data_IF_789308732624
#
_entry.id   IF_789308732624
#
_cell.length_a   1.000
_cell.length_b   1.000
_cell.length_c   1.000
_cell.angle_alpha   90.00
_cell.angle_beta   90.00
_cell.angle_gamma   90.00
#
_symmetry.space_group_name_H-M   'P 1'
#
loop_
_entity.id
_entity.type
_entity.pdbx_description
1 polymer ?
#
# COMPACT_ATOMS: atom_id res chain seq x y z
N UNK A 1 3.69 12.90 -2.98
CA UNK A 1 4.72 12.46 -2.71
C UNK A 1 5.49 12.56 -1.26
N UNK A 2 5.12 13.33 -0.42
CA UNK A 2 5.58 13.50 0.84
C UNK A 2 4.88 12.34 1.95
N UNK A 3 3.78 11.69 1.56
CA UNK A 3 3.15 10.67 2.47
C UNK A 3 3.95 9.61 2.94
N UNK A 4 4.19 9.07 1.43
CA UNK A 4 5.08 7.70 1.44
C UNK A 4 6.31 7.75 2.32
N UNK A 5 6.97 9.27 1.58
CA UNK A 5 8.64 9.78 2.23
C UNK A 5 8.55 9.41 3.64
N UNK A 6 7.85 10.31 4.32
CA UNK A 6 7.53 10.32 5.55
C UNK A 6 7.35 8.87 6.36
N UNK A 7 6.72 8.03 6.30
CA UNK A 7 6.30 6.99 6.92
C UNK A 7 7.23 5.51 6.31
N UNK A 8 8.32 5.74 5.04
CA UNK A 8 9.44 5.41 4.88
C UNK A 8 10.69 5.85 5.50
N UNK A 9 10.37 6.98 5.64
CA UNK A 9 11.49 7.09 6.86
C UNK A 9 11.25 6.81 8.22
N UNK A 10 9.82 7.21 8.50
CA UNK A 10 9.72 6.90 10.19
C UNK A 10 10.13 5.24 10.26
N UNK A 11 10.17 4.63 9.22
CA UNK A 11 10.11 2.65 9.61
C UNK A 11 11.95 2.51 9.45
N UNK A 12 12.08 3.55 8.05
CA UNK A 12 13.45 2.87 8.53
C UNK A 12 14.48 3.43 9.66
N UNK A 13 13.85 4.52 10.27
CA UNK A 13 14.56 5.14 11.95
C UNK A 13 14.18 4.70 12.97
N UNK A 14 13.38 3.65 12.63
CA UNK A 14 12.94 2.86 13.62
C UNK A 14 14.37 1.94 14.26
N UNK A 15 14.09 1.84 15.72
CA UNK A 15 15.33 1.01 16.58
C UNK A 15 15.77 -0.33 15.92
N UNK A 16 16.51 -0.47 15.70
CA UNK A 16 17.06 -1.79 15.04
C UNK A 16 16.50 -2.58 13.29
N UNK A 17 16.10 -1.35 13.00
CA UNK A 17 15.19 -1.74 11.42
C UNK A 17 15.95 -3.10 10.64
N UNK A 18 15.62 -4.07 10.78
CA UNK A 18 16.17 -5.26 9.96
C UNK A 18 16.59 -4.80 8.72
N UNK A 19 15.58 -4.26 7.92
CA UNK A 19 15.75 -3.93 6.32
C UNK A 19 16.93 -3.18 6.33
N UNK A 20 17.17 -1.61 7.29
CA UNK A 20 18.65 -1.14 7.11
C UNK A 20 19.55 -1.66 7.45
N UNK A 21 19.90 -2.52 8.13
CA UNK A 21 20.71 -3.84 8.82
C UNK A 21 21.28 -4.60 7.17
N UNK A 22 20.19 -4.91 6.99
CA UNK A 22 20.25 -6.36 5.47
C UNK A 22 20.99 -5.43 4.62
N UNK A 23 20.21 -4.39 4.36
CA UNK A 23 20.77 -2.93 3.21
C UNK A 23 22.10 -2.78 3.19
N UNK A 24 22.52 -2.14 4.50
CA UNK A 24 23.87 -1.80 4.68
C UNK A 24 25.04 -2.67 5.29
N UNK A 25 24.74 -3.60 5.89
CA UNK A 25 25.31 -4.36 6.51
C UNK A 25 25.96 -4.00 8.16
N UNK A 26 25.13 -3.23 8.54
CA UNK A 26 25.18 -2.31 9.90
C UNK A 26 24.25 -1.83 10.63
N UNK A 27 24.39 -1.51 12.23
CA UNK A 27 23.61 -1.20 12.38
C UNK A 27 23.64 0.55 13.02
N UNK A 28 22.60 1.70 12.57
CA UNK A 28 22.63 2.60 13.20
C UNK A 28 22.43 3.05 14.24
N UNK A 29 23.32 3.44 15.22
CA UNK A 29 23.38 3.97 16.82
C UNK A 29 22.53 5.00 17.19
N UNK A 30 22.75 6.14 15.88
CA UNK A 30 22.23 7.80 15.78
C UNK A 30 22.02 8.21 14.52
N UNK A 31 20.87 8.52 14.38
CA UNK A 31 20.18 9.50 13.44
C UNK A 31 20.94 11.22 13.77
N UNK A 32 21.36 11.40 12.22
CA UNK A 32 21.47 12.94 12.59
C UNK A 32 20.74 13.73 11.71
N UNK A 33 20.79 15.52 12.53
CA UNK A 33 20.08 16.24 11.64
C UNK A 33 20.93 16.61 10.87
N UNK A 34 20.17 16.75 9.37
CA UNK A 34 20.83 16.84 8.14
C UNK A 34 20.47 18.18 7.55
N UNK A 35 20.29 19.04 8.33
CA UNK A 35 20.17 20.69 7.54
C UNK A 35 21.52 21.19 7.35
N UNK A 36 21.58 21.22 5.89
CA UNK A 36 22.80 21.81 5.42
C UNK A 36 22.69 23.37 5.21
N UNK A 37 23.46 24.15 5.52
CA UNK A 37 23.30 25.70 5.32
C UNK A 37 23.86 26.04 3.48
N UNK A 38 23.15 26.20 3.27
CA UNK A 38 22.80 26.88 1.82
C UNK A 38 22.96 26.64 0.57
N UNK A 39 22.62 26.67 -0.43
CA UNK A 39 22.06 26.58 -2.10
C UNK A 39 21.12 25.27 -2.50
N UNK A 40 19.98 26.12 -2.45
CA UNK A 40 19.01 25.46 -2.84
C UNK A 40 18.75 23.72 -1.90
N UNK A 41 17.18 24.18 -1.13
CA UNK A 41 17.03 23.21 -0.31
C UNK A 41 16.74 21.72 -0.44
N UNK A 42 17.75 20.88 -1.10
CA UNK A 42 18.40 19.99 -0.44
C UNK A 42 18.99 19.17 0.14
N UNK A 43 18.01 18.64 0.94
CA UNK A 43 17.95 17.59 2.07
C UNK A 43 18.02 16.28 1.79
N UNK A 44 19.00 15.55 2.04
CA UNK A 44 19.54 14.27 2.48
C UNK A 44 18.58 13.35 2.67
N UNK A 45 17.57 12.48 2.47
CA UNK A 45 16.51 12.26 3.41
C UNK A 45 16.82 11.27 4.72
N UNK A 46 17.74 10.50 4.69
CA UNK A 46 18.45 9.98 5.97
C UNK A 46 19.94 10.18 6.31
N UNK A 47 20.79 10.57 7.32
CA UNK A 47 21.87 10.36 7.49
C UNK A 47 22.12 9.58 9.30
N UNK A 48 22.72 8.67 9.16
CA UNK A 48 23.10 8.13 10.65
C UNK A 48 24.23 7.69 10.62
N UNK A 49 24.89 7.66 11.73
CA UNK A 49 25.84 7.21 12.66
C UNK A 49 26.07 5.98 12.61
N UNK A 50 27.11 4.95 12.66
CA UNK A 50 26.65 3.89 12.84
C UNK A 50 27.55 3.73 14.28
N UNK A 51 27.14 2.61 15.17
CA UNK A 51 26.78 1.89 16.50
C UNK A 51 28.30 2.47 17.12
N UNK A 52 29.31 1.91 16.39
CA UNK A 52 30.86 2.07 16.80
C UNK A 52 31.00 3.72 16.42
N UNK A 53 30.52 4.38 16.31
CA UNK A 53 30.70 5.67 15.90
C UNK A 53 31.98 6.43 14.78
N UNK A 54 32.14 5.31 14.04
CA UNK A 54 33.35 4.64 13.07
C UNK A 54 32.77 5.27 11.45
N UNK A 55 31.73 5.43 10.95
CA UNK A 55 31.45 5.49 9.57
C UNK A 55 30.07 6.52 9.31
N UNK A 56 29.95 7.34 8.30
CA UNK A 56 28.32 7.89 8.28
C UNK A 56 27.62 7.20 6.98
N UNK A 57 26.55 6.97 7.22
CA UNK A 57 26.12 6.37 6.29
C UNK A 57 24.64 7.19 5.77
N UNK A 58 24.57 7.65 4.81
CA UNK A 58 23.43 8.71 3.95
C UNK A 58 22.69 7.23 3.52
N UNK A 59 20.90 7.81 3.55
CA UNK A 59 20.26 6.86 2.57
C UNK A 59 19.31 8.00 2.33
N UNK A 60 18.74 7.54 0.84
CA UNK A 60 18.33 8.24 0.00
C UNK A 60 17.20 7.12 -0.24
N UNK A 61 15.48 7.71 -0.58
CA UNK A 61 14.44 7.07 -0.98
C UNK A 61 13.83 7.49 -2.48
N UNK A 62 13.53 6.32 -3.44
CA UNK A 62 12.72 7.03 -4.61
C UNK A 62 11.88 5.98 -4.97
N UNK A 63 10.57 6.80 -4.91
CA UNK A 63 9.61 5.80 -5.95
C UNK A 63 9.52 6.26 -7.13
N UNK A 64 10.40 6.97 -8.47
CA UNK A 64 10.78 6.89 -9.44
C UNK A 64 11.79 6.85 -9.99
N UNK A 65 12.35 6.42 -11.12
CA UNK A 65 13.67 6.92 -11.77
C UNK A 65 13.59 8.25 -12.00
N UNK A 66 14.97 8.68 -11.08
CA UNK A 66 15.59 10.05 -11.64
C UNK A 66 16.76 10.37 -12.25
N UNK A 67 17.08 11.02 -13.64
CA UNK A 67 18.33 10.85 -14.36
C UNK A 67 19.36 11.91 -13.29
N UNK A 68 18.97 12.65 -12.22
CA UNK A 68 19.99 13.71 -11.67
C UNK A 68 20.31 13.38 -10.50
N UNK A 69 19.74 11.70 -10.04
CA UNK A 69 20.07 11.34 -8.73
C UNK A 69 21.66 10.99 -8.60
N UNK A 70 22.41 11.00 -9.96
CA UNK A 70 24.18 11.11 -9.77
C UNK A 70 24.38 11.85 -9.44
N UNK A 71 23.90 13.10 -9.78
CA UNK A 71 24.61 14.63 -9.06
C UNK A 71 23.94 14.64 -7.93
N UNK A 72 22.74 14.50 -7.57
CA UNK A 72 22.44 14.64 -6.08
C UNK A 72 22.74 13.85 -5.07
N UNK A 73 23.34 12.62 -5.77
CA UNK A 73 24.48 11.72 -4.51
C UNK A 73 25.53 12.59 -4.13
N UNK A 74 26.47 13.24 -5.21
CA UNK A 74 27.61 13.48 -5.28
C UNK A 74 27.05 14.83 -4.34
N UNK A 75 26.52 15.51 -4.59
CA UNK A 75 26.47 17.10 -3.83
C UNK A 75 26.08 17.01 -2.64
N UNK A 76 25.33 15.77 -2.24
CA UNK A 76 25.11 15.11 -0.62
C UNK A 76 26.38 14.77 0.50
N UNK A 77 27.23 13.79 -0.69
CA UNK A 77 28.84 13.56 0.07
C UNK A 77 29.44 14.32 0.60
N UNK A 78 29.81 15.73 -0.78
CA UNK A 78 30.60 16.52 -0.47
C UNK A 78 29.84 17.68 0.81
N UNK A 79 28.03 17.77 0.86
CA UNK A 79 28.00 18.45 1.88
C UNK A 79 28.29 18.16 3.25
N UNK A 80 27.82 16.64 3.25
CA UNK A 80 28.37 15.29 4.24
C UNK A 80 29.92 15.60 4.76
N UNK A 81 30.78 15.80 3.74
CA UNK A 81 32.13 15.61 4.20
C UNK A 81 32.24 17.52 4.52
N UNK A 82 31.68 18.31 3.93
CA UNK A 82 31.94 19.67 4.74
C UNK A 82 31.56 20.21 6.11
N UNK A 83 30.57 18.98 6.13
CA UNK A 83 29.53 19.46 7.71
C UNK A 83 30.76 18.32 8.87
N UNK A 84 31.01 17.48 8.43
CA UNK A 84 31.81 16.35 9.12
C UNK A 84 33.10 16.05 9.44
N UNK A 85 34.03 16.03 8.18
CA UNK A 85 34.96 15.57 7.84
C UNK A 85 34.95 14.47 7.37
N UNK A 86 34.22 13.73 7.04
CA UNK A 86 34.02 12.56 6.51
C UNK A 86 32.92 12.38 5.16
N UNK A 87 33.29 11.26 4.63
CA UNK A 87 32.10 10.95 3.51
C UNK A 87 31.16 10.15 4.16
N UNK A 88 29.97 10.02 3.38
CA UNK A 88 29.12 9.05 3.78
C UNK A 88 29.13 7.73 2.62
N UNK A 89 29.00 6.48 3.53
CA UNK A 89 28.73 5.71 2.26
C UNK A 89 26.83 5.76 2.15
N UNK A 90 27.06 5.81 0.99
CA UNK A 90 25.63 5.93 0.03
C UNK A 90 24.49 4.91 -0.05
N UNK A 91 23.48 5.12 0.04
CA UNK A 91 22.73 3.73 -0.13
C UNK A 91 21.40 4.42 -0.69
N UNK A 92 20.42 3.98 -1.50
CA UNK A 92 19.38 4.69 -2.21
C UNK A 92 18.26 3.36 -2.25
N UNK A 93 17.05 3.56 -1.85
CA UNK A 93 16.28 2.49 -1.69
C UNK A 93 14.90 2.98 -2.40
N UNK A 94 15.16 1.90 -3.75
CA UNK A 94 14.26 2.22 -5.04
C UNK A 94 12.94 1.51 -4.33
N UNK A 95 11.80 2.50 -4.29
CA UNK A 95 10.92 1.32 -4.05
C UNK A 95 9.57 1.74 -4.77
N UNK A 96 9.65 2.47 -6.25
CA UNK A 96 8.88 2.30 -7.14
C UNK A 96 8.36 0.95 -8.09
N UNK A 97 7.38 1.58 -8.57
CA UNK A 97 6.99 -0.10 -9.38
C UNK A 97 7.32 -0.39 -10.90
N UNK A 98 8.04 1.08 -11.34
CA UNK A 98 8.65 1.05 -12.47
C UNK A 98 10.00 0.10 -12.20
N UNK A 99 10.46 -0.58 -13.85
CA UNK A 99 12.08 -1.37 -13.64
C UNK A 99 12.83 -0.21 -13.71
N UNK A 100 13.53 -0.84 -12.82
CA UNK A 100 14.90 0.40 -12.06
C UNK A 100 16.01 0.29 -12.98
N UNK A 101 16.20 1.79 -13.57
CA UNK A 101 17.15 1.96 -14.53
C UNK A 101 17.54 3.52 -14.40
N UNK A 102 17.97 3.89 -12.70
CA UNK A 102 18.84 4.77 -12.42
C UNK A 102 20.29 4.39 -12.30
N UNK A 103 20.71 5.03 -12.96
CA UNK A 103 22.47 5.19 -13.07
C UNK A 103 22.92 4.60 -10.97
N UNK A 104 23.98 3.54 -10.98
CA UNK A 104 24.46 4.13 -9.30
C UNK A 104 26.36 4.87 -9.03
N UNK A 105 26.53 5.62 -10.27
CA UNK A 105 27.73 6.44 -10.21
C UNK A 105 27.31 7.77 -11.12
N UNK A 106 28.42 8.79 -10.37
CA UNK A 106 28.60 9.79 -11.28
C UNK A 106 29.91 9.71 -11.35
N UNK A 107 30.39 9.62 -12.98
CA UNK A 107 31.53 9.66 -13.30
C UNK A 107 32.18 11.52 -14.01
N UNK A 108 33.16 11.53 -13.80
CA UNK A 108 34.32 12.76 -14.97
C UNK A 108 35.75 12.14 -14.90
N UNK A 109 36.46 12.97 -15.55
CA UNK A 109 37.44 12.65 -15.89
C UNK A 109 38.87 12.93 -14.49
N UNK A 110 38.09 13.55 -13.37
CA UNK A 110 39.03 13.74 -12.14
C UNK A 110 37.94 13.45 -10.72
N UNK A 111 36.87 13.05 -11.23
CA UNK A 111 35.91 12.64 -10.42
C UNK A 111 35.30 11.50 -10.46
N UNK A 112 34.97 11.22 -9.42
CA UNK A 112 34.12 9.63 -9.05
C UNK A 112 33.39 9.48 -8.12
N UNK A 113 31.95 9.72 -7.60
CA UNK A 113 31.35 9.32 -6.83
C UNK A 113 30.22 8.01 -7.33
N UNK A 114 30.32 6.77 -6.30
CA UNK A 114 29.78 5.45 -6.56
C UNK A 114 29.01 5.39 -5.25
N UNK A 115 27.78 5.21 -5.54
CA UNK A 115 26.20 4.83 -4.36
C UNK A 115 25.85 3.47 -4.37
N UNK A 116 25.37 2.99 -3.65
CA UNK A 116 24.68 1.42 -3.65
C UNK A 116 23.10 1.85 -4.14
N UNK A 117 22.65 1.30 -5.01
CA UNK A 117 21.07 1.28 -5.14
C UNK A 117 20.24 0.02 -5.18
N UNK A 118 19.78 -0.30 -4.58
CA UNK A 118 18.82 -1.37 -3.94
C UNK A 118 17.61 -1.22 -4.14
N UNK A 119 16.98 -2.33 -4.74
CA UNK A 119 15.80 -2.29 -5.22
C UNK A 119 14.65 -3.34 -4.28
N UNK A 120 13.58 -2.45 -3.24
CA UNK A 120 12.93 -3.19 -2.29
C UNK A 120 12.27 -4.55 -2.75
N UNK A 121 11.98 -5.06 -4.44
CA UNK A 121 11.95 -6.01 -4.54
C UNK A 121 12.71 -7.08 -4.45
N UNK A 122 13.92 -7.14 -4.20
CA UNK A 122 15.36 -7.40 -4.52
C UNK A 122 15.30 -7.93 -2.92
N UNK A 123 14.44 -7.53 -1.82
CA UNK A 123 14.44 -7.96 -0.43
C UNK A 123 13.68 -8.75 -0.32
N UNK A 124 14.22 -10.00 0.81
CA UNK A 124 13.53 -11.50 1.16
C UNK A 124 12.49 -10.89 1.79
N UNK A 125 11.15 -11.26 1.50
CA UNK A 125 10.05 -10.65 1.62
C UNK A 125 9.45 -11.80 3.47
N UNK A 126 10.12 -13.06 3.20
CA UNK A 126 9.85 -13.87 4.29
C UNK A 126 10.43 -13.57 5.61
N UNK A 127 11.85 -12.91 5.34
CA UNK A 127 12.88 -12.19 6.45
C UNK A 127 11.71 -10.78 6.91
N UNK A 128 11.05 -10.01 6.18
CA UNK A 128 11.02 -9.28 6.74
C UNK A 128 9.54 -9.14 7.75
N UNK A 129 9.00 -9.88 7.01
CA UNK A 129 7.76 -10.71 8.07
C UNK A 129 7.70 -11.15 8.87
N UNK A 130 9.30 -11.97 9.03
CA UNK A 130 9.46 -12.98 10.19
C UNK A 130 9.78 -11.81 10.85
N UNK A 131 10.27 -10.35 11.45
CA UNK A 131 10.76 -9.62 12.33
C UNK A 131 9.76 -9.45 13.16
N UNK A 132 10.49 -8.98 14.76
CA UNK A 132 9.50 -8.68 15.46
C UNK A 132 8.96 -7.04 15.48
N UNK A 133 9.52 -6.26 14.55
CA UNK A 133 9.36 -4.96 14.64
C UNK A 133 8.63 -4.32 13.50
N UNK A 134 7.33 -3.50 13.98
CA UNK A 134 6.50 -3.31 13.04
C UNK A 134 6.83 -2.80 11.96
N UNK A 135 7.75 -2.22 11.86
CA UNK A 135 8.13 -1.20 10.55
C UNK A 135 8.39 -2.23 9.32
N UNK A 136 9.22 -3.26 9.76
CA UNK A 136 10.02 -4.14 8.41
C UNK A 136 8.50 -5.32 8.01
N UNK A 137 7.74 -5.20 9.04
CA UNK A 137 6.79 -6.45 8.45
C UNK A 137 5.99 -5.31 7.76
N UNK A 138 5.87 -4.33 8.18
CA UNK A 138 4.60 -3.16 6.76
C UNK A 138 5.68 -3.60 5.76
N UNK A 139 6.95 -3.16 5.37
CA UNK A 139 7.79 -2.42 4.67
C UNK A 139 7.34 -3.73 3.57
N UNK A 140 7.40 -5.06 4.16
CA UNK A 140 7.15 -6.41 3.29
C UNK A 140 6.27 -6.17 2.36
N UNK A 141 4.90 -5.05 2.42
CA UNK A 141 4.25 -4.91 1.16
C UNK A 141 4.73 -4.51 0.38
N UNK A 142 6.11 -3.78 -0.02
CA UNK A 142 6.86 -3.60 -1.24
C UNK A 142 7.52 -4.26 -1.67
N UNK A 143 8.13 -5.27 -1.05
CA UNK A 143 8.81 -6.35 -1.33
C UNK A 143 8.00 -7.10 -2.45
N UNK A 144 8.75 -7.80 -3.17
CA UNK A 144 8.12 -8.85 -4.57
C UNK A 144 8.06 -10.25 -3.62
N UNK A 145 6.43 -10.58 -3.95
CA UNK A 145 6.08 -11.73 -3.85
C UNK A 145 4.87 -12.32 -4.87
N UNK A 146 4.71 -13.54 -5.49
CA UNK A 146 3.92 -14.18 -6.30
C UNK A 146 2.80 -14.17 -5.65
N UNK A 147 2.78 -14.33 -4.66
CA UNK A 147 0.67 -14.14 -3.70
C UNK A 147 0.96 -13.05 -3.07
N UNK A 148 -0.04 -12.12 -3.67
CA UNK A 148 0.12 -10.96 -2.97
C UNK A 148 -0.84 -10.72 -2.30
N UNK A 149 -1.70 -11.56 -2.20
CA UNK A 149 -3.38 -11.66 -1.03
C UNK A 149 -3.04 -12.21 0.44
N UNK A 150 -1.94 -13.39 -0.54
CA UNK A 150 -0.93 -13.67 0.76
C UNK A 150 0.12 -13.13 1.95
N UNK A 151 0.64 -12.01 1.06
CA UNK A 151 1.31 -10.84 2.08
C UNK A 151 0.61 -10.03 2.51
N UNK A 152 -0.49 -9.84 2.03
CA UNK A 152 -1.29 -8.69 2.22
C UNK A 152 -1.88 -9.16 3.87
N UNK A 153 -2.36 -10.66 3.82
CA UNK A 153 -3.16 -11.41 5.00
C UNK A 153 -2.10 -11.82 6.04
N UNK A 154 -1.27 -11.63 6.01
CA UNK A 154 0.61 -11.80 6.65
C UNK A 154 0.97 -10.70 7.47
N UNK A 155 0.58 -9.52 6.86
CA UNK A 155 0.53 -8.56 7.48
C UNK A 155 -0.29 -8.17 8.28
N UNK A 156 -1.88 -7.97 7.98
CA UNK A 156 -3.01 -8.19 8.61
C UNK A 156 -3.01 -8.88 9.86
N UNK A 157 -2.55 -10.41 9.82
CA UNK A 157 -2.28 -11.28 11.20
C UNK A 157 -1.62 -10.63 12.22
N UNK A 158 -0.67 -9.83 11.81
CA UNK A 158 0.90 -9.15 12.72
C UNK A 158 -0.01 -7.97 13.17
N UNK A 159 -0.83 -7.16 12.26
CA UNK A 159 -1.30 -6.39 12.80
C UNK A 159 -2.60 -6.24 13.31
N UNK A 160 -3.23 -7.30 13.63
CA UNK A 160 -4.25 -7.71 14.17
C UNK A 160 -3.85 -7.74 16.34
N UNK A 161 -2.28 -7.88 16.14
CA UNK A 161 -1.99 -8.42 17.40
C UNK A 161 -1.89 -7.07 17.95
N UNK A 162 -1.52 -6.31 17.56
CA UNK A 162 -2.13 -4.67 18.05
C UNK A 162 -3.08 -4.09 18.62
N UNK A 163 -2.71 -3.18 19.96
CA UNK A 163 -4.09 -2.98 19.94
C UNK A 163 -4.11 -1.11 20.16
N UNK A 164 -4.99 -0.83 20.18
CA UNK A 164 -5.40 0.70 20.49
C UNK A 164 -4.62 1.38 19.48
N UNK A 165 -4.00 2.79 19.69
CA UNK A 165 -3.86 3.56 18.58
C UNK A 165 -2.31 3.16 18.12
N UNK A 166 -2.13 2.22 18.55
CA UNK A 166 -0.63 1.45 17.79
C UNK A 166 -1.09 0.95 16.62
N UNK A 167 -2.00 0.16 16.71
CA UNK A 167 -2.37 -0.55 15.76
C UNK A 167 -3.50 0.56 14.32
N UNK A 168 -4.12 1.47 14.78
CA UNK A 168 -4.24 2.80 13.80
C UNK A 168 -3.62 2.76 12.94
N UNK A 169 -2.42 3.30 13.83
CA UNK A 169 -1.46 3.65 13.13
C UNK A 169 -0.55 2.79 12.20
N UNK A 170 -0.51 1.84 12.60
CA UNK A 170 0.30 0.86 11.89
C UNK A 170 -0.43 0.78 10.30
N UNK A 171 -2.14 0.67 10.50
CA UNK A 171 -3.02 0.72 9.26
C UNK A 171 -2.73 1.84 8.14
N UNK A 172 -2.96 2.88 9.13
CA UNK A 172 -2.39 3.78 8.22
C UNK A 172 -1.31 3.77 7.17
N UNK A 173 -0.19 3.63 7.89
CA UNK A 173 0.98 3.06 7.54
C UNK A 173 1.12 2.07 6.48
N UNK A 174 0.44 0.69 6.61
CA UNK A 174 0.39 0.02 5.84
C UNK A 174 -0.42 0.68 4.15
N UNK A 175 -1.37 1.65 4.68
CA UNK A 175 -2.46 2.02 3.75
C UNK A 175 -1.40 2.50 2.97
N UNK A 176 -1.04 3.66 3.16
CA UNK A 176 -0.01 4.57 2.51
C UNK A 176 0.99 3.96 1.89
N UNK A 177 1.60 2.87 2.41
CA UNK A 177 2.58 2.29 1.64
C UNK A 177 2.10 1.27 0.40
N UNK A 178 0.94 0.39 0.64
CA UNK A 178 0.22 -0.43 0.03
C UNK A 178 -0.46 0.22 -1.63
N UNK A 179 -0.35 1.56 -0.88
CA UNK A 179 -0.52 3.10 -2.30
C UNK A 179 -0.06 2.24 -3.56
N UNK A 180 1.83 2.50 -3.23
CA UNK A 180 2.81 2.50 -4.29
C UNK A 180 2.68 0.97 -4.81
N UNK A 181 1.67 0.16 -4.78
CA UNK A 181 1.60 -1.31 -5.09
C UNK A 181 -0.18 -1.36 -5.61
N UNK A 182 -0.58 -0.30 -5.27
CA UNK A 182 -2.43 -0.10 -5.69
C UNK A 182 -2.90 -1.27 -5.43
N UNK A 183 -2.68 -2.07 -3.65
CA UNK A 183 -2.90 -2.80 -2.99
C UNK A 183 -4.14 -2.73 -1.79
N UNK A 184 -4.71 -1.11 -2.51
CA UNK A 184 -5.80 -1.03 -1.14
C UNK A 184 -7.09 -1.90 -1.28
N UNK A 185 -7.58 -1.95 -2.28
CA UNK A 185 -8.45 -2.73 -2.93
C UNK A 185 -8.05 -4.16 -2.16
N UNK A 186 -7.17 -4.82 -2.14
CA UNK A 186 -6.96 -6.36 -1.39
C UNK A 186 -6.96 -5.96 -0.37
N UNK A 187 -6.06 -5.20 0.23
CA UNK A 187 -6.75 -5.24 1.84
C UNK A 187 -7.85 -4.89 2.42
N UNK A 188 -8.60 -3.94 1.69
CA UNK A 188 -9.89 -3.88 2.24
C UNK A 188 -10.66 -5.34 2.07
N UNK A 189 -10.57 -6.17 0.99
CA UNK A 189 -11.04 -7.27 0.95
C UNK A 189 -10.79 -8.34 2.17
N UNK A 190 -9.51 -8.39 2.53
CA UNK A 190 -9.04 -9.12 3.59
C UNK A 190 -9.30 -8.91 4.96
N UNK A 191 -9.29 -7.37 5.12
CA UNK A 191 -9.90 -7.42 6.20
C UNK A 191 -11.40 -7.88 6.99
N UNK A 192 -12.12 -7.76 5.71
CA UNK A 192 -13.20 -8.03 5.62
C UNK A 192 -13.63 -9.49 6.46
N UNK A 193 -12.62 -10.21 5.34
CA UNK A 193 -13.00 -11.49 6.63
C UNK A 193 -12.20 -11.53 8.08
N UNK A 194 -11.38 -10.68 8.22
CA UNK A 194 -11.07 -10.54 10.06
C UNK A 194 -11.88 -10.23 10.83
N UNK A 195 -11.38 -10.84 12.09
CA UNK A 195 -12.57 -10.45 13.62
C UNK A 195 -12.13 -8.92 13.64
N UNK A 196 -11.28 -7.90 13.16
CA UNK A 196 -10.58 -6.85 13.53
C UNK A 196 -11.38 -5.32 12.80
N UNK A 197 -12.64 -6.19 12.31
CA UNK A 197 -13.27 -5.07 10.74
C UNK A 197 -13.68 -4.14 11.63
N UNK A 198 -14.62 -4.20 12.78
CA UNK A 198 -15.43 -3.43 13.84
C UNK A 198 -14.41 -2.53 14.40
N UNK A 199 -13.27 -2.49 14.63
CA UNK A 199 -12.26 -1.49 15.27
C UNK A 199 -11.58 -0.34 14.17
N UNK A 200 -11.87 -1.11 12.91
CA UNK A 200 -11.41 -0.45 11.43
C UNK A 200 -12.33 0.09 11.00
N UNK A 201 -13.64 -0.10 11.02
CA UNK A 201 -14.82 0.79 11.17
C UNK A 201 -15.24 2.13 11.56
N UNK A 202 -14.08 2.32 12.78
CA UNK A 202 -14.28 3.33 13.88
C UNK A 202 -13.27 4.52 13.52
N UNK A 203 -12.18 3.86 12.67
CA UNK A 203 -10.76 4.66 11.95
C UNK A 203 -11.55 5.55 11.09
N UNK A 204 -10.56 7.16 11.55
CA UNK A 204 -10.70 8.25 11.17
C UNK A 204 -10.36 8.03 8.82
N UNK A 205 -9.38 7.33 9.04
CA UNK A 205 -8.82 7.88 7.44
C UNK A 205 -9.53 6.44 6.54
N UNK A 206 -9.64 4.98 7.59
CA UNK A 206 -9.98 4.11 6.91
C UNK A 206 -11.67 3.71 6.94
N UNK A 207 -12.16 4.33 7.95
CA UNK A 207 -14.01 3.66 8.22
C UNK A 207 -14.43 4.55 7.48
N UNK A 208 -14.65 5.52 7.03
CA UNK A 208 -15.47 6.08 5.46
C UNK A 208 -15.39 5.49 4.39
N UNK A 209 -14.05 4.67 3.86
CA UNK A 209 -14.14 4.15 2.71
C UNK A 209 -14.59 2.65 3.42
N UNK A 210 -14.45 1.89 4.35
CA UNK A 210 -15.11 0.86 4.78
C UNK A 210 -16.14 1.06 5.00
N UNK A 211 -17.13 1.83 5.65
CA UNK A 211 -18.46 2.26 5.62
C UNK A 211 -19.21 2.28 4.48
N UNK A 212 -18.63 2.84 3.54
CA UNK A 212 -18.96 3.31 1.91
C UNK A 212 -19.33 1.41 1.26
N UNK A 213 -17.88 0.98 1.43
CA UNK A 213 -17.76 -0.12 0.81
C UNK A 213 -18.87 -1.10 1.33
N UNK A 214 -19.26 -1.08 2.72
CA UNK A 214 -20.06 -1.70 3.57
C UNK A 214 -21.73 -1.88 2.86
N UNK A 215 -22.11 -0.61 2.67
CA UNK A 215 -23.12 0.16 2.54
C UNK A 215 -23.16 -0.32 1.06
N UNK A 216 -22.68 -0.36 -0.05
CA UNK A 216 -22.62 -0.65 -1.28
C UNK A 216 -22.80 -2.24 -1.20
N UNK A 217 -21.98 -3.36 -0.65
CA UNK A 217 -22.11 -4.41 -0.77
C UNK A 217 -23.52 -5.04 0.27
N UNK A 218 -24.40 -4.01 0.94
CA UNK A 218 -25.39 -4.40 1.95
C UNK A 218 -26.61 -3.90 0.27
N UNK A 219 -26.38 -3.00 -0.32
CA UNK A 219 -27.37 -2.24 -1.38
C UNK A 219 -27.41 -3.71 -2.21
N UNK A 220 -26.18 -4.40 -3.25
CA UNK A 220 -26.01 -5.07 -4.03
C UNK A 220 -26.60 -6.35 -3.57
N UNK A 221 -26.52 -7.05 -2.19
CA UNK A 221 -26.66 -8.14 -1.60
C UNK A 221 -28.62 -8.18 -1.35
N UNK A 222 -28.80 -6.89 -0.88
CA UNK A 222 -30.55 -6.51 -1.01
C UNK A 222 -30.91 -6.70 -2.60
N UNK A 223 -30.26 -6.10 -3.35
CA UNK A 223 -30.46 -6.29 -4.92
C UNK A 223 -30.61 -7.41 -5.50
N UNK A 224 -29.38 -8.56 -5.18
CA UNK A 224 -29.22 -9.67 -5.63
C UNK A 224 -30.81 -10.44 -5.29
N UNK A 225 -30.68 -10.34 -3.56
CA UNK A 225 -31.92 -11.03 -3.07
C UNK A 225 -33.11 -10.72 -3.32
N UNK A 226 -33.66 -9.82 -4.21
CA UNK A 226 -34.67 -9.21 -4.47
C UNK A 226 -34.72 -9.85 -5.90
N UNK A 227 -33.94 -10.15 -6.91
CA UNK A 227 -33.88 -10.49 -8.32
C UNK A 227 -33.66 -12.25 -8.06
N UNK A 228 -33.41 -13.06 -6.98
CA UNK A 228 -33.46 -14.02 -6.40
C UNK A 228 -34.81 -14.58 -6.34
N UNK A 229 -35.53 -14.02 -5.76
CA UNK A 229 -36.97 -13.85 -4.81
C UNK A 229 -37.88 -13.83 -6.50
N UNK A 230 -37.30 -12.73 -7.15
CA UNK A 230 -38.16 -12.58 -8.15
C UNK A 230 -38.32 -13.38 -9.53
N UNK A 231 -36.97 -13.77 -9.51
CA UNK A 231 -36.89 -15.25 -10.79
C UNK A 231 -37.46 -16.24 -10.29
N UNK A 232 -38.03 -16.36 -8.48
CA UNK A 232 -38.37 -17.61 -8.70
C UNK A 232 -39.75 -17.73 -8.45
N UNK A 233 -40.46 -16.75 -8.19
CA UNK A 233 -41.40 -16.41 -8.42
C UNK A 233 -42.50 -16.07 -9.63
N UNK A 234 -41.34 -15.62 -10.62
CA UNK A 234 -41.98 -15.62 -12.20
C UNK A 234 -42.10 -17.29 -12.77
N UNK A 235 -40.94 -18.13 -12.24
CA UNK A 235 -40.54 -19.45 -13.23
C UNK A 235 -41.89 -20.05 -12.33
N UNK A 236 -42.45 -19.92 -11.28
CA UNK A 236 -43.19 -20.36 -10.33
C UNK A 236 -44.65 -20.32 -11.24
N UNK A 237 -44.85 -18.74 -11.80
CA UNK A 237 -46.08 -18.69 -12.27
C UNK A 237 -46.33 -18.44 -14.14
N UNK A 238 -44.99 -18.63 -14.34
CA UNK A 238 -45.26 -18.52 -15.56
C UNK A 238 -44.17 -19.55 -16.21
N UNK A 239 -43.72 -20.22 -15.17
CA UNK A 239 -42.85 -21.23 -16.37
C UNK A 239 -41.37 -20.88 -16.36
N UNK A 240 -40.34 -21.49 -16.71
CA UNK A 240 -38.75 -21.28 -17.04
C UNK A 240 -38.80 -19.83 -17.40
N UNK A 241 -38.05 -18.73 -16.43
CA UNK A 241 -37.90 -17.36 -17.74
C UNK A 241 -37.13 -17.54 -18.53
N UNK A 242 -37.07 -17.06 -20.00
CA UNK A 242 -36.72 -16.89 -20.91
C UNK A 242 -34.95 -16.51 -20.56
N UNK A 243 -33.95 -16.79 -21.44
CA UNK A 243 -32.15 -16.25 -21.03
C UNK A 243 -32.24 -14.60 -21.58
N UNK A 244 -33.32 -14.11 -22.87
CA UNK A 244 -33.46 -12.70 -22.80
C UNK A 244 -33.87 -11.94 -22.01
N UNK A 245 -34.93 -11.87 -20.96
CA UNK A 245 -36.17 -11.49 -20.14
C UNK A 245 -35.09 -11.77 -18.76
N UNK A 246 -34.56 -12.74 -18.41
CA UNK A 246 -33.68 -12.56 -17.31
C UNK A 246 -32.15 -12.09 -17.83
N UNK A 247 -31.65 -11.33 -18.56
CA UNK A 247 -30.79 -10.33 -18.66
C UNK A 247 -30.83 -9.29 -18.34
N UNK A 248 -32.54 -9.31 -19.21
CA UNK A 248 -33.41 -7.71 -18.76
C UNK A 248 -33.49 -7.34 -17.43
N UNK A 249 -33.82 -8.78 -16.95
CA UNK A 249 -34.44 -8.60 -15.29
C UNK A 249 -33.03 -7.77 -14.29
N UNK A 250 -31.76 -8.72 -15.02
CA UNK A 250 -30.73 -8.38 -14.49
C UNK A 250 -30.22 -7.49 -14.53
N UNK A 251 -30.75 -6.37 -15.36
CA UNK A 251 -30.49 -5.12 -15.42
C UNK A 251 -31.68 -3.40 -14.97
N UNK A 252 -32.29 -4.18 -14.07
CA UNK A 252 -33.28 -3.56 -13.59
C UNK A 252 -32.28 -3.17 -12.14
N UNK A 253 -32.98 -1.46 -11.81
CA UNK A 253 -32.55 -0.78 -10.96
C UNK A 253 -33.77 -1.17 -9.62
N UNK A 254 -33.33 -1.10 -8.09
CA UNK A 254 -34.45 -1.51 -7.22
C UNK A 254 -35.83 -1.13 -7.48
N UNK A 255 -35.89 0.22 -7.52
CA UNK A 255 -37.78 0.77 -7.56
C UNK A 255 -38.34 -0.07 -8.80
N UNK A 256 -37.50 -0.55 -10.12
CA UNK A 256 -37.54 -1.32 -11.26
C UNK A 256 -38.09 -2.55 -10.66
N UNK A 257 -37.41 -3.27 -9.58
CA UNK A 257 -37.61 -4.66 -9.38
C UNK A 257 -38.94 -4.47 -8.10
N UNK A 258 -39.13 -3.64 -7.61
CA UNK A 258 -40.13 -3.43 -6.79
C UNK A 258 -41.18 -3.71 -7.46
N UNK A 259 -41.60 -2.42 -8.62
CA UNK A 259 -42.70 -2.30 -9.43
C UNK A 259 -42.79 -3.40 -10.36
N UNK A 260 -42.14 -4.24 -10.74
CA UNK A 260 -42.15 -5.60 -11.34
C UNK A 260 -42.56 -6.69 -10.37
N UNK A 261 -42.41 -6.61 -9.67
CA UNK A 261 -43.06 -7.48 -8.36
C UNK A 261 -44.55 -7.23 -7.67
N UNK A 262 -44.78 -5.85 -8.07
CA UNK A 262 -46.34 -5.61 -7.90
C UNK A 262 -47.25 -6.54 -9.52
N UNK A 263 -46.69 -5.84 -10.13
CA UNK A 263 -47.13 -6.22 -11.45
C UNK A 263 -47.03 -7.98 -11.71
N UNK A 264 -46.32 -8.42 -11.22
CA UNK A 264 -46.11 -9.79 -11.25
C UNK A 264 -47.75 -10.74 -10.42
N UNK A 265 -48.21 -10.01 -9.94
CA UNK A 265 -49.46 -10.20 -9.60
C UNK A 265 -50.94 -10.16 -10.71
N UNK A 266 -50.82 -8.81 -11.54
CA UNK A 266 -51.76 -8.88 -12.59
C UNK A 266 -51.39 -9.10 -13.53
N UNK A 267 -50.44 -9.36 -14.11
CA UNK A 267 -49.78 -9.94 -15.53
C UNK A 267 -50.30 -11.05 -16.04
N UNK A 268 -51.23 -11.29 -16.92
CA UNK A 268 -51.85 -12.62 -17.58
C UNK A 268 -50.77 -13.25 -18.24
N UNK A 269 -49.45 -12.58 -18.89
CA UNK A 269 -48.33 -13.62 -19.55
C UNK A 269 -46.82 -12.86 -19.03
N UNK A 270 -45.94 -13.73 -19.62
CA UNK A 270 -44.63 -13.38 -18.79
C UNK A 270 -44.46 -11.85 -19.85
N UNK A 271 -44.73 -11.77 -20.90
CA UNK A 271 -44.35 -10.74 -21.78
C UNK A 271 -45.26 -9.15 -21.39
N UNK A 272 -46.43 -9.69 -21.02
CA UNK A 272 -47.26 -8.11 -20.07
C UNK A 272 -46.19 -7.60 -19.49
N UNK A 273 -45.96 -8.65 -18.45
CA UNK A 273 -44.68 -8.07 -17.04
C UNK A 273 -43.58 -7.23 -17.43
N UNK A 274 -43.37 -7.49 -18.69
CA UNK A 274 -41.84 -6.91 -19.28
C UNK A 274 -42.46 -5.49 -20.50
N UNK A 275 -43.78 -5.50 -20.52
CA UNK A 275 -44.10 -4.50 -21.05
C UNK A 275 -45.00 -3.34 -20.41
N UNK A 276 -44.18 -2.14 -20.75
CA UNK A 276 -44.82 -0.73 -19.74
C UNK A 276 -45.82 -0.25 -20.18
#
# INVERSE_FOLDING_TARGET
>A
MHQYDTVLKSFLQAPRSLLLKDVTGVQIGQWLNVELPQVSQTRVDLLGKTVDGRRLIGFELQSANDKSLPLRMAEYSLRVYRKYGQFPEQYVLYVGNAKLRMASQLQGPDFECRYTIIDIRDIDEERLLGSPHKADFILAILAHHPDRVKSVRAILEKLAKLKGSARQKAFDELFILAGLRKLGKTILEEVKQMPILDDLMSHDVLGPAMRKSRKEGLQEGIQEGELTILRRQIAKRFGALPTRLDKKLAKLSRPELEDLSLRLFDAKSINDLFTR
#
